data_IF_917676890037
#
_entry.id   IF_917676890037
#
_cell.length_a   1.000
_cell.length_b   1.000
_cell.length_c   1.000
_cell.angle_alpha   90.00
_cell.angle_beta   90.00
_cell.angle_gamma   90.00
#
_symmetry.space_group_name_H-M   'P 1'
#
loop_
_entity.id
_entity.type
_entity.pdbx_description
1 polymer ?
#
# COMPACT_ATOMS: atom_id res chain seq x y z
N UNK A 1 -23.37 -16.81 -9.92
CA UNK A 1 -23.34 -16.75 -8.01
C UNK A 1 -22.67 -16.56 -7.61
N UNK A 2 -23.31 -15.19 -6.50
CA UNK A 2 -21.78 -13.98 -6.36
C UNK A 2 -21.78 -14.66 -4.38
N UNK A 3 -21.24 -14.68 -4.14
CA UNK A 3 -20.65 -15.13 -3.01
C UNK A 3 -20.49 -13.67 -2.19
N UNK A 4 -21.22 -13.18 -1.04
CA UNK A 4 -20.88 -12.35 -0.25
C UNK A 4 -19.91 -12.64 1.39
N UNK A 5 -19.25 -12.15 0.99
CA UNK A 5 -18.25 -12.71 2.90
C UNK A 5 -18.01 -11.62 3.12
N UNK A 6 -18.81 -11.33 4.69
CA UNK A 6 -19.25 -10.47 5.17
C UNK A 6 -17.41 -10.40 6.11
N UNK A 7 -16.56 -9.45 5.57
CA UNK A 7 -15.13 -9.17 7.17
C UNK A 7 -15.83 -7.79 7.97
N UNK A 8 -16.20 -8.60 9.12
CA UNK A 8 -16.78 -7.77 10.23
C UNK A 8 -15.29 -6.91 10.54
N UNK A 9 -15.65 -5.47 10.49
CA UNK A 9 -14.55 -4.46 11.14
C UNK A 9 -15.22 -3.44 11.79
N UNK A 10 -14.81 -3.14 12.92
CA UNK A 10 -15.40 -2.39 14.22
C UNK A 10 -15.86 -0.87 13.54
N UNK A 11 -16.03 -0.73 12.32
CA UNK A 11 -16.38 0.50 11.81
C UNK A 11 -17.54 0.68 10.76
N UNK A 12 -18.12 -1.05 10.25
CA UNK A 12 -19.61 -0.98 9.59
C UNK A 12 -18.86 -2.05 8.10
N UNK A 13 -19.45 -2.73 8.08
CA UNK A 13 -20.02 -3.60 7.11
C UNK A 13 -19.62 -3.32 5.80
N UNK A 14 -19.08 -3.27 4.99
CA UNK A 14 -18.25 -2.73 3.51
C UNK A 14 -18.61 -4.33 2.60
N UNK A 15 -20.13 -4.30 2.15
CA UNK A 15 -20.23 -5.13 0.92
C UNK A 15 -18.83 -5.79 0.20
N UNK A 16 -18.18 -6.05 0.08
CA UNK A 16 -17.64 -6.65 -0.69
C UNK A 16 -17.84 -7.58 -2.14
N UNK A 17 -18.39 -6.53 -2.97
CA UNK A 17 -18.71 -7.41 -4.00
C UNK A 17 -17.64 -8.59 -4.79
N UNK A 18 -17.35 -9.68 -4.70
CA UNK A 18 -16.95 -10.58 -4.77
C UNK A 18 -16.77 -11.21 -6.19
N UNK A 19 -16.01 -10.06 -7.00
CA UNK A 19 -15.60 -10.27 -8.50
C UNK A 19 -14.69 -11.87 -8.56
N UNK A 20 -15.60 -12.76 -8.78
CA UNK A 20 -14.52 -13.92 -8.54
C UNK A 20 -13.09 -13.64 -9.16
N UNK A 21 -12.24 -13.04 -8.97
CA UNK A 21 -10.77 -13.06 -9.29
C UNK A 21 -10.16 -14.49 -9.57
N UNK A 22 -10.53 -15.45 -10.69
CA UNK A 22 -9.53 -16.70 -10.36
C UNK A 22 -8.46 -16.37 -10.61
N UNK A 23 -7.40 -17.28 -9.80
CA UNK A 23 -6.34 -17.24 -9.47
C UNK A 23 -5.60 -15.58 -8.47
N UNK A 24 -6.23 -14.76 -7.68
CA UNK A 24 -5.96 -14.01 -6.97
C UNK A 24 -5.66 -14.53 -5.67
N UNK A 25 -4.39 -13.22 -5.01
CA UNK A 25 -3.61 -12.93 -4.04
C UNK A 25 -4.18 -11.79 -2.99
N UNK A 26 -4.62 -11.92 -2.27
CA UNK A 26 -4.58 -11.05 -1.04
C UNK A 26 -3.03 -10.23 -0.69
N UNK A 27 -2.96 -8.93 -1.28
CA UNK A 27 -1.94 -8.57 -0.82
C UNK A 27 -2.44 -7.60 0.72
N UNK A 28 -1.80 -7.92 1.38
CA UNK A 28 -1.47 -6.98 3.16
C UNK A 28 -0.48 -5.99 2.85
N UNK A 29 -0.73 -5.13 3.16
CA UNK A 29 -0.03 -3.71 2.99
C UNK A 29 -0.01 -3.09 4.52
N UNK A 30 1.32 -2.87 5.47
CA UNK A 30 1.49 -2.16 6.11
C UNK A 30 2.33 -1.38 6.14
N UNK A 31 2.15 -0.36 6.56
CA UNK A 31 3.12 0.84 6.51
C UNK A 31 3.61 1.45 7.73
N UNK A 32 4.69 1.49 8.58
CA UNK A 32 5.30 2.08 9.85
C UNK A 32 5.90 3.52 9.66
N UNK A 33 5.43 4.17 10.49
CA UNK A 33 6.29 5.90 9.96
C UNK A 33 7.37 5.40 11.34
N UNK A 34 8.40 5.24 11.37
CA UNK A 34 9.44 4.99 12.32
C UNK A 34 10.12 6.16 12.81
N UNK A 35 10.89 7.19 12.01
CA UNK A 35 11.34 8.43 12.31
C UNK A 35 10.67 9.21 11.69
N UNK A 36 10.37 10.75 12.11
CA UNK A 36 10.01 11.80 11.14
C UNK A 36 10.85 13.04 11.93
N UNK A 37 11.48 13.94 11.73
CA UNK A 37 12.17 14.98 11.60
C UNK A 37 11.22 16.39 11.85
N UNK A 38 10.42 16.58 11.06
CA UNK A 38 9.91 17.59 10.91
C UNK A 38 8.29 17.23 10.18
N UNK A 39 7.27 18.03 10.21
CA UNK A 39 5.89 17.62 9.55
C UNK A 39 5.82 17.95 8.02
N UNK A 40 5.72 16.86 7.48
CA UNK A 40 5.73 16.40 5.98
C UNK A 40 4.31 15.75 5.66
N UNK A 41 4.06 15.98 4.13
CA UNK A 41 2.79 15.41 3.20
C UNK A 41 3.31 14.33 2.73
N UNK A 42 2.88 13.36 3.27
CA UNK A 42 2.61 11.64 2.72
C UNK A 42 1.90 11.75 1.33
N UNK A 43 1.59 10.73 0.51
CA UNK A 43 1.00 10.24 -0.88
C UNK A 43 1.46 9.15 -0.69
N UNK A 44 1.27 7.74 -0.66
CA UNK A 44 1.27 6.81 -0.85
C UNK A 44 -0.14 5.90 -2.02
N UNK A 45 0.35 5.52 -3.11
CA UNK A 45 -0.53 4.81 -4.30
C UNK A 45 0.36 3.23 -4.47
N UNK A 46 -0.93 3.19 -4.89
CA UNK A 46 -0.29 1.39 -5.12
C UNK A 46 -0.88 1.25 -6.77
N UNK A 47 0.18 1.27 -7.44
CA UNK A 47 0.23 0.63 -9.10
C UNK A 47 -0.42 -0.71 -9.38
N UNK A 48 -1.11 -1.49 -9.71
CA UNK A 48 -1.32 -2.55 -10.24
C UNK A 48 -1.11 -2.43 -11.63
N UNK A 49 -0.26 -3.36 -12.39
CA UNK A 49 -0.03 -3.48 -13.73
C UNK A 49 -1.02 -5.00 -14.31
N UNK A 50 -2.07 -4.84 -14.54
CA UNK A 50 -2.81 -5.72 -15.55
C UNK A 50 -2.90 -5.43 -16.95
N UNK A 51 -2.40 -6.37 -17.83
CA UNK A 51 -2.50 -6.59 -19.21
C UNK A 51 -1.86 -5.36 -19.97
N UNK A 52 -0.34 -4.53 -19.30
CA UNK A 52 0.29 -3.92 -19.51
C UNK A 52 -0.11 -2.38 -19.46
N UNK A 53 -1.44 -1.73 -18.36
CA UNK A 53 -1.76 -0.94 -17.83
C UNK A 53 -1.72 -0.87 -16.79
N UNK A 54 -1.24 0.35 -15.93
CA UNK A 54 -1.26 0.73 -14.70
C UNK A 54 -2.55 1.16 -14.27
N UNK A 55 -2.64 0.51 -13.08
CA UNK A 55 -3.95 1.33 -12.41
C UNK A 55 -3.76 1.27 -10.93
N UNK A 56 -3.99 2.76 -11.09
CA UNK A 56 -3.60 3.51 -9.55
C UNK A 56 -4.65 3.71 -8.15
N UNK A 57 -4.42 3.32 -7.07
CA UNK A 57 -5.03 2.82 -6.07
C UNK A 57 -4.54 4.16 -5.27
N UNK A 58 -5.61 4.62 -4.77
CA UNK A 58 -4.86 5.75 -3.65
C UNK A 58 -4.57 4.91 -2.54
N UNK A 59 -3.56 5.00 -1.55
CA UNK A 59 -4.18 4.69 -0.08
C UNK A 59 -3.95 5.48 1.19
N UNK A 60 -3.09 6.27 0.79
CA UNK A 60 -2.93 7.33 1.68
C UNK A 60 -2.51 8.60 1.04
N UNK A 61 -2.94 9.70 1.90
CA UNK A 61 -2.83 11.21 1.36
C UNK A 61 -2.91 11.83 2.83
N UNK A 62 -2.52 12.31 3.49
CA UNK A 62 -2.50 13.27 4.83
C UNK A 62 -0.89 13.76 4.84
N UNK A 63 -0.94 14.82 6.04
CA UNK A 63 0.40 15.41 6.99
C UNK A 63 0.57 14.13 8.10
N UNK A 64 1.94 13.96 8.17
CA UNK A 64 2.85 13.32 9.46
C UNK A 64 3.35 13.92 10.07
N UNK A 65 3.57 14.28 11.39
CA UNK A 65 4.40 15.28 12.13
C UNK A 65 5.33 14.14 13.31
N UNK A 66 4.48 12.97 13.43
CA UNK A 66 5.09 12.21 14.17
C UNK A 66 5.53 10.51 14.00
N UNK A 67 6.16 9.74 14.46
CA UNK A 67 6.50 8.34 13.89
C UNK A 67 4.84 7.50 14.34
N UNK A 68 4.76 6.94 13.49
CA UNK A 68 2.92 6.12 13.56
C UNK A 68 2.81 5.28 12.34
N UNK A 69 1.97 4.25 12.75
CA UNK A 69 1.64 3.27 12.44
C UNK A 69 0.36 3.95 11.42
N UNK A 70 0.65 3.38 9.58
CA UNK A 70 -0.29 3.63 9.38
C UNK A 70 -1.45 2.07 8.92
N UNK A 71 -2.61 2.78 8.48
CA UNK A 71 -3.84 2.18 8.46
C UNK A 71 -2.79 0.87 7.65
N UNK A 72 -3.32 -0.41 7.73
CA UNK A 72 -3.11 -1.67 7.06
C UNK A 72 -4.34 -1.53 6.00
N UNK A 73 -3.86 -1.71 4.62
CA UNK A 73 -4.37 -1.96 3.60
C UNK A 73 -4.60 -3.61 3.20
N UNK A 74 -6.04 -4.12 2.58
CA UNK A 74 -6.21 -5.44 2.19
C UNK A 74 -6.56 -5.17 0.74
N UNK A 75 -5.55 -5.50 -0.01
CA UNK A 75 -6.37 -5.51 -1.69
C UNK A 75 -6.28 -7.03 -2.33
N UNK A 76 -7.11 -7.01 -2.86
CA UNK A 76 -7.34 -8.72 -3.97
C UNK A 76 -6.72 -8.05 -5.07
N UNK A 77 -5.62 -8.99 -5.46
CA UNK A 77 -4.38 -8.61 -6.79
C UNK A 77 -4.77 -10.02 -7.42
N UNK A 78 -4.16 -10.17 -8.46
CA UNK A 78 -4.32 -11.00 -9.68
C UNK A 78 -3.27 -11.71 -9.57
N UNK A 79 -3.03 -13.32 -9.44
CA UNK A 79 -1.25 -13.69 -9.10
C UNK A 79 -0.18 -13.33 -9.83
N UNK A 80 1.06 -13.65 -10.24
CA UNK A 80 1.54 -13.20 -10.79
C UNK A 80 1.90 -11.94 -11.37
N UNK A 81 0.92 -10.65 -10.98
CA UNK A 81 0.66 -9.33 -11.48
C UNK A 81 1.86 -8.82 -11.14
N UNK A 82 2.62 -7.25 -11.22
CA UNK A 82 3.73 -6.63 -10.45
C UNK A 82 2.83 -5.62 -9.69
N UNK A 83 2.81 -4.92 -8.48
CA UNK A 83 2.31 -4.49 -7.89
C UNK A 83 3.95 -3.30 -7.38
N UNK A 84 3.54 -1.80 -7.90
CA UNK A 84 4.33 -0.93 -7.39
C UNK A 84 3.94 0.20 -6.53
N UNK A 85 4.52 0.14 -5.34
CA UNK A 85 3.94 0.93 -4.16
C UNK A 85 4.61 2.57 -4.44
N UNK A 86 4.28 3.63 -4.75
CA UNK A 86 4.63 4.99 -5.12
C UNK A 86 4.64 5.44 -3.62
N UNK A 87 4.95 5.99 -3.38
CA UNK A 87 5.61 7.01 -2.02
C UNK A 87 5.84 8.62 -2.16
N UNK A 88 5.27 9.68 -2.41
CA UNK A 88 5.73 10.77 -2.30
C UNK A 88 5.89 11.94 -1.40
N UNK A 89 7.05 12.31 -1.11
CA UNK A 89 6.58 13.04 0.82
C UNK A 89 7.29 14.43 -0.24
N UNK A 90 6.39 15.58 0.27
CA UNK A 90 6.17 16.75 0.02
C UNK A 90 6.99 17.24 1.35
N UNK A 91 7.91 18.33 1.70
CA UNK A 91 8.27 19.09 2.72
C UNK A 91 6.98 20.39 2.62
N UNK A 92 6.59 20.77 3.90
CA UNK A 92 5.55 21.96 3.95
C UNK A 92 6.63 23.12 3.56
N UNK A 93 6.23 24.37 2.17
CA UNK A 93 7.22 25.03 2.37
C UNK A 93 8.27 25.09 0.81
N UNK A 94 8.47 24.23 0.58
CA UNK A 94 9.17 24.15 -0.60
C UNK A 94 8.14 23.74 -1.84
N UNK A 95 8.67 24.51 -2.63
CA UNK A 95 7.38 24.45 -4.14
C UNK A 95 8.36 23.52 -4.84
N UNK A 96 9.17 22.65 -5.12
CA UNK A 96 9.96 21.96 -5.66
C UNK A 96 10.45 20.56 -5.10
N UNK A 97 10.51 20.29 -4.11
CA UNK A 97 11.37 19.18 -3.61
C UNK A 97 10.06 17.46 -3.58
N UNK A 98 9.39 17.68 -4.52
CA UNK A 98 8.28 16.20 -4.10
C UNK A 98 9.50 15.05 -4.18
N UNK A 99 10.45 14.24 -3.20
CA UNK A 99 10.93 13.32 -3.09
C UNK A 99 10.15 11.86 -3.86
N UNK A 100 10.44 11.70 -4.73
CA UNK A 100 9.41 10.16 -5.13
C UNK A 100 10.32 8.85 -4.99
N UNK A 101 9.54 7.69 -4.18
CA UNK A 101 10.33 6.74 -4.05
C UNK A 101 9.09 5.27 -4.01
N UNK A 102 9.62 4.21 -5.44
CA UNK A 102 8.63 3.69 -5.66
C UNK A 102 9.36 2.00 -5.43
N UNK A 103 8.85 0.73 -4.81
CA UNK A 103 9.04 -0.45 -4.45
C UNK A 103 8.36 -1.20 -5.20
N UNK A 104 8.42 -2.39 -6.03
CA UNK A 104 8.27 -3.28 -6.47
C UNK A 104 7.91 -4.88 -6.11
N UNK A 105 6.38 -5.38 -6.21
CA UNK A 105 6.38 -6.62 -5.53
C UNK A 105 5.21 -7.65 -6.24
N UNK A 106 5.83 -8.68 -6.87
CA UNK A 106 5.37 -9.33 -7.52
C UNK A 106 4.49 -10.46 -6.61
N UNK A 107 3.13 -10.77 -7.04
CA UNK A 107 1.78 -11.02 -6.39
C UNK A 107 2.15 -12.61 -6.57
N UNK A 108 2.96 -13.35 -5.54
CA UNK A 108 2.71 -14.58 -5.45
C UNK A 108 2.09 -14.71 -4.19
N UNK A 109 1.64 -16.54 -3.90
CA UNK A 109 1.27 -17.17 -2.93
C UNK A 109 1.19 -17.19 -1.50
N UNK A 110 3.08 -16.59 -1.50
CA UNK A 110 3.92 -17.18 -0.67
C UNK A 110 4.53 -16.05 -0.12
N UNK A 111 4.56 -14.91 -0.67
CA UNK A 111 5.60 -13.78 -0.66
C UNK A 111 5.35 -12.66 1.14
N UNK A 112 6.44 -12.75 1.47
CA UNK A 112 6.56 -12.05 2.64
C UNK A 112 7.90 -10.64 2.03
N UNK A 113 7.23 -9.54 1.64
CA UNK A 113 8.77 -8.44 1.47
C UNK A 113 8.29 -7.46 2.37
N UNK A 114 9.47 -7.31 3.27
CA UNK A 114 9.71 -6.27 4.32
C UNK A 114 10.83 -5.43 3.68
N UNK A 115 10.50 -4.05 3.30
CA UNK A 115 11.33 -3.19 2.79
C UNK A 115 11.47 -1.66 3.87
N UNK A 116 12.80 -1.49 4.27
CA UNK A 116 12.65 -0.34 4.85
C UNK A 116 13.55 0.80 4.03
N UNK A 117 12.42 1.76 4.20
CA UNK A 117 12.93 2.92 2.84
C UNK A 117 13.57 4.51 3.86
N UNK A 118 14.57 4.65 3.64
CA UNK A 118 15.29 5.79 4.21
C UNK A 118 15.52 6.93 2.83
N UNK A 119 14.33 7.88 3.41
CA UNK A 119 14.86 9.10 2.46
C UNK A 119 15.98 10.18 2.90
N UNK A 120 16.37 10.41 2.01
CA UNK A 120 17.86 11.22 2.10
C UNK A 120 17.95 12.57 2.78
N UNK A 121 17.20 12.93 3.18
CA UNK A 121 16.85 13.97 3.95
C UNK A 121 16.84 13.74 5.54
N UNK A 122 17.31 12.67 5.65
CA UNK A 122 17.36 12.12 7.20
C UNK A 122 15.67 12.10 7.89
N UNK A 123 14.32 12.34 6.91
CA UNK A 123 13.76 13.33 7.73
C UNK A 123 12.60 12.16 7.95
N UNK A 124 12.51 10.70 7.00
CA UNK A 124 11.87 10.03 7.39
C UNK A 124 12.28 8.29 6.95
N UNK A 125 11.83 7.79 8.06
CA UNK A 125 12.15 5.93 8.00
C UNK A 125 11.00 5.33 7.67
N UNK A 126 10.86 4.43 7.15
CA UNK A 126 9.09 3.88 6.61
C UNK A 126 9.89 2.18 6.74
N UNK A 127 8.96 1.61 7.28
CA UNK A 127 8.96 0.14 7.39
C UNK A 127 7.42 -0.25 6.51
N UNK A 128 7.79 -1.00 5.55
CA UNK A 128 6.82 -1.04 4.72
C UNK A 128 7.09 -3.22 4.71
N UNK A 129 5.86 -3.67 4.77
CA UNK A 129 5.23 -5.24 5.26
C UNK A 129 4.32 -5.36 3.81
N UNK A 130 4.40 -6.27 3.13
CA UNK A 130 3.80 -6.92 2.23
C UNK A 130 3.84 -8.23 2.25
N UNK A 131 2.21 -8.93 2.72
CA UNK A 131 2.08 -9.81 3.10
C UNK A 131 0.86 -10.50 2.19
N UNK A 132 1.42 -11.38 1.17
CA UNK A 132 0.38 -12.65 0.17
C UNK A 132 0.16 -13.45 0.20
N UNK A 133 -1.45 -13.92 0.76
CA UNK A 133 -1.68 -15.37 0.50
C UNK A 133 -2.77 -15.72 -0.42
N UNK A 134 -3.14 -16.44 -0.18
CA UNK A 134 -4.77 -16.66 -1.55
C UNK A 134 -6.03 -16.41 -0.72
N UNK A 135 -6.52 -15.65 -1.63
CA UNK A 135 -8.38 -15.27 -1.20
C UNK A 135 -8.80 -16.40 -1.16
N UNK A 136 -9.49 -16.69 0.43
CA UNK A 136 -10.43 -17.95 0.33
C UNK A 136 -11.38 -18.35 -0.49
N UNK A 137 -11.41 -19.14 -1.13
CA UNK A 137 -13.05 -19.45 -2.01
C UNK A 137 -14.10 -19.79 -1.46
#
# INVERSE_FOLDING_TARGET
MSFTNRINCDCGAVDNTLARVYNAVEATIDVLILKVQNGFNLSLSLFVFVGGSGQEIPLFHGTTAESCGLRRYVIAVEMDTWLQLKFKVGQNGSKNDHLERSCHFKANIHGCACQQIMLQHASLSLSLKVTLSTVPA
#
